data_IF_203878981183
#
_entry.id   IF_203878981183
#
_cell.length_a   1.000
_cell.length_b   1.000
_cell.length_c   1.000
_cell.angle_alpha   90.00
_cell.angle_beta   90.00
_cell.angle_gamma   90.00
#
_symmetry.space_group_name_H-M   'P 1'
#
loop_
_entity.id
_entity.type
_entity.pdbx_description
1 polymer ?
#
# COMPACT_ATOMS: atom_id res chain seq x y z
N UNK A 1 17.57 18.23 -24.92
CA UNK A 1 17.74 18.69 -23.55
C UNK A 1 18.81 17.97 -22.25
N UNK A 2 19.34 18.58 -21.71
CA UNK A 2 19.82 18.15 -19.99
C UNK A 2 18.67 17.39 -19.75
N UNK A 3 19.33 16.35 -18.99
CA UNK A 3 18.68 16.08 -18.06
C UNK A 3 18.49 16.52 -16.62
N UNK A 4 19.22 17.51 -15.94
CA UNK A 4 19.21 18.32 -15.25
C UNK A 4 18.08 19.67 -15.57
N UNK A 5 17.75 19.87 -16.94
CA UNK A 5 17.26 20.99 -17.55
C UNK A 5 15.58 20.25 -17.52
N UNK A 6 15.31 19.06 -18.17
CA UNK A 6 14.42 18.63 -18.17
C UNK A 6 13.47 18.23 -17.13
N UNK A 7 14.69 17.79 -15.99
CA UNK A 7 13.54 17.55 -14.68
C UNK A 7 13.15 18.96 -14.43
N UNK A 8 13.67 20.13 -14.38
CA UNK A 8 13.73 21.25 -13.57
C UNK A 8 12.57 21.73 -14.22
N UNK A 9 12.31 21.58 -15.42
CA UNK A 9 11.08 21.97 -16.54
C UNK A 9 10.02 21.35 -15.87
N UNK A 10 9.88 20.14 -15.81
CA UNK A 10 8.85 19.20 -15.47
C UNK A 10 8.36 19.65 -13.68
N UNK A 11 9.29 19.71 -13.09
CA UNK A 11 9.04 20.38 -11.83
C UNK A 11 8.31 21.67 -11.87
N UNK A 12 8.76 22.62 -12.38
CA UNK A 12 7.97 23.67 -12.50
C UNK A 12 6.65 23.31 -13.16
N UNK A 13 6.33 22.81 -14.04
CA UNK A 13 5.15 22.36 -14.71
C UNK A 13 4.21 21.88 -13.47
N UNK A 14 4.84 20.66 -12.98
CA UNK A 14 4.31 19.73 -11.68
C UNK A 14 3.65 21.04 -10.91
N UNK A 15 4.68 22.15 -10.60
CA UNK A 15 4.21 23.04 -8.85
C UNK A 15 2.76 23.11 -9.43
N UNK A 16 2.52 24.28 -10.10
CA UNK A 16 1.15 24.53 -11.07
C UNK A 16 0.36 24.01 -11.13
N UNK A 17 0.30 22.35 -10.85
CA UNK A 17 -0.76 21.38 -11.18
C UNK A 17 -2.08 21.65 -9.73
N UNK A 18 -3.37 22.12 -10.50
CA UNK A 18 -4.29 22.07 -9.25
C UNK A 18 -4.86 21.00 -8.68
N UNK A 19 -4.27 19.54 -9.39
CA UNK A 19 -4.76 17.99 -9.32
C UNK A 19 -3.79 17.40 -8.11
N UNK A 20 -2.32 18.47 -8.05
CA UNK A 20 -1.84 17.35 -7.06
C UNK A 20 -1.51 18.33 -5.57
N UNK A 21 -1.91 17.43 -4.69
CA UNK A 21 -1.70 17.83 -3.49
C UNK A 21 -0.04 18.44 -3.03
N UNK A 22 0.07 19.36 -2.78
CA UNK A 22 1.51 19.83 -2.21
C UNK A 22 1.43 19.91 -1.25
N UNK A 23 1.26 18.90 -0.64
CA UNK A 23 1.53 18.75 1.06
C UNK A 23 2.78 18.13 1.28
N UNK A 24 3.78 17.64 0.53
CA UNK A 24 5.53 17.69 1.09
C UNK A 24 5.89 18.51 -0.01
N UNK A 25 6.72 19.72 0.68
CA UNK A 25 7.35 20.26 -0.33
C UNK A 25 8.99 19.81 -0.87
N UNK A 26 8.70 19.97 -2.16
CA UNK A 26 9.44 19.27 -3.30
C UNK A 26 9.53 17.91 -4.18
N UNK A 27 7.95 17.69 -4.02
CA UNK A 27 7.41 16.65 -4.09
C UNK A 27 7.48 16.40 -5.73
N UNK A 28 7.03 17.30 -6.46
CA UNK A 28 7.35 17.42 -7.60
C UNK A 28 8.36 17.30 -8.57
N UNK A 29 9.61 17.70 -7.59
CA UNK A 29 11.06 17.26 -7.90
C UNK A 29 11.15 15.87 -7.72
N UNK A 30 11.21 15.30 -7.34
CA UNK A 30 10.87 13.61 -6.81
C UNK A 30 9.77 13.11 -7.94
N UNK A 31 8.87 13.53 -8.03
CA UNK A 31 8.30 13.08 -9.65
C UNK A 31 8.56 13.67 -10.55
N UNK A 32 9.19 14.53 -10.92
CA UNK A 32 9.71 14.73 -12.27
C UNK A 32 10.87 14.06 -12.10
N UNK A 33 12.27 13.66 -11.10
CA UNK A 33 13.07 12.51 -11.29
C UNK A 33 12.39 11.21 -11.69
N UNK A 34 11.58 11.00 -10.91
CA UNK A 34 10.93 8.92 -11.05
C UNK A 34 10.47 8.91 -12.42
N UNK A 35 9.89 9.94 -13.06
CA UNK A 35 9.30 9.86 -14.39
C UNK A 35 10.76 9.73 -15.42
N UNK A 36 11.46 10.63 -15.21
CA UNK A 36 12.45 10.63 -16.39
C UNK A 36 13.68 9.13 -16.15
N UNK A 37 13.62 9.12 -14.48
CA UNK A 37 14.34 7.55 -14.46
C UNK A 37 13.70 6.34 -14.87
N UNK A 38 12.51 6.42 -14.95
CA UNK A 38 11.85 5.14 -15.27
C UNK A 38 12.13 5.11 -16.77
N UNK A 39 11.52 6.40 -17.55
CA UNK A 39 11.82 6.14 -18.99
C UNK A 39 13.26 6.17 -19.42
N UNK A 40 14.46 6.46 -18.58
CA UNK A 40 15.47 6.11 -19.19
C UNK A 40 15.92 4.27 -18.70
N UNK A 41 15.47 3.97 -17.85
CA UNK A 41 15.40 2.67 -16.96
C UNK A 41 17.04 3.04 -16.28
N UNK A 42 17.41 4.08 -16.19
CA UNK A 42 18.40 4.47 -15.04
C UNK A 42 18.41 5.80 -14.41
N UNK A 43 19.35 5.71 -13.43
CA UNK A 43 19.38 7.52 -12.91
C UNK A 43 20.24 8.22 -14.06
N UNK A 44 20.09 9.13 -14.68
CA UNK A 44 21.23 9.65 -15.81
C UNK A 44 21.96 11.14 -14.61
N UNK A 45 23.15 11.12 -15.64
CA UNK A 45 24.21 12.12 -15.17
C UNK A 45 23.31 13.60 -15.49
N UNK A 46 23.52 14.32 -14.68
CA UNK A 46 22.65 15.92 -14.79
C UNK A 46 23.06 16.44 -15.99
N UNK A 47 23.90 15.81 -16.80
CA UNK A 47 24.78 16.38 -17.82
C UNK A 47 24.24 16.24 -19.30
N UNK A 48 24.33 14.76 -19.29
CA UNK A 48 23.45 13.82 -20.04
C UNK A 48 22.56 14.63 -21.44
N UNK A 49 22.78 14.63 -22.27
CA UNK A 49 21.77 14.95 -23.53
C UNK A 49 20.73 13.93 -23.83
N UNK A 50 19.61 14.06 -23.51
CA UNK A 50 18.29 12.58 -23.71
C UNK A 50 18.29 13.36 -25.04
N UNK A 51 17.44 12.37 -25.69
CA UNK A 51 17.26 12.47 -27.40
C UNK A 51 15.60 12.79 -27.41
N UNK A 52 15.34 13.89 -28.62
CA UNK A 52 14.07 14.44 -28.56
C UNK A 52 12.86 13.66 -28.80
N UNK A 53 13.52 11.92 -29.10
CA UNK A 53 12.31 11.16 -29.14
C UNK A 53 11.51 11.26 -27.09
N UNK A 54 12.65 11.10 -26.48
CA UNK A 54 12.48 10.34 -25.01
C UNK A 54 12.20 11.68 -24.24
N UNK A 55 12.81 12.94 -24.77
CA UNK A 55 11.94 14.70 -24.33
C UNK A 55 10.19 14.45 -24.77
N UNK A 56 10.12 14.32 -25.76
CA UNK A 56 8.58 14.00 -25.99
C UNK A 56 7.67 13.26 -24.99
N UNK A 57 8.16 11.77 -25.36
CA UNK A 57 7.30 11.11 -24.27
C UNK A 57 7.79 11.49 -22.50
N UNK A 58 8.89 12.39 -21.84
CA UNK A 58 8.35 12.69 -20.70
C UNK A 58 7.92 13.40 -21.12
N UNK A 59 7.78 14.98 -21.63
CA UNK A 59 6.62 15.79 -21.44
C UNK A 59 5.64 15.10 -21.89
N UNK A 60 5.16 14.33 -22.41
CA UNK A 60 3.73 13.72 -22.25
C UNK A 60 3.47 12.77 -20.90
N UNK A 61 4.23 12.61 -20.20
CA UNK A 61 4.53 12.06 -19.10
C UNK A 61 4.25 12.91 -18.04
N UNK A 62 4.85 14.02 -17.89
CA UNK A 62 4.68 15.02 -17.47
C UNK A 62 3.15 16.21 -16.90
N UNK A 63 2.34 16.15 -18.66
CA UNK A 63 1.72 16.53 -18.79
C UNK A 63 0.46 15.61 -18.13
N UNK A 64 0.29 14.30 -18.43
CA UNK A 64 -0.50 12.96 -17.71
C UNK A 64 -0.67 13.22 -15.96
N UNK A 65 0.90 13.51 -15.17
CA UNK A 65 0.60 13.98 -14.05
C UNK A 65 0.12 15.16 -13.61
N UNK A 66 0.38 16.19 -14.47
CA UNK A 66 0.00 17.11 -14.01
C UNK A 66 -1.76 17.66 -14.28
N UNK A 67 -2.58 16.13 -14.48
CA UNK A 67 -3.54 16.07 -14.31
C UNK A 67 -4.02 14.98 -13.34
N UNK A 68 -3.43 14.78 -12.44
CA UNK A 68 -3.60 14.14 -11.23
C UNK A 68 -3.51 12.57 -11.79
N UNK A 69 -2.94 12.08 -12.78
CA UNK A 69 -2.44 10.51 -12.89
C UNK A 69 -1.35 10.33 -12.39
N UNK A 70 -1.54 8.95 -11.13
CA UNK A 70 -0.41 8.67 -9.95
C UNK A 70 0.59 8.39 -11.23
N UNK A 71 1.90 8.83 -10.39
CA UNK A 71 3.16 8.24 -11.26
C UNK A 71 3.01 6.80 -11.64
N UNK A 72 2.57 6.02 -10.90
CA UNK A 72 2.88 5.01 -10.76
C UNK A 72 1.76 3.95 -11.83
N UNK A 73 0.63 4.61 -12.40
CA UNK A 73 0.07 4.63 -13.52
C UNK A 73 0.76 4.85 -14.81
N UNK A 74 1.09 6.01 -14.65
CA UNK A 74 2.24 6.84 -15.43
C UNK A 74 3.83 5.55 -15.90
N UNK A 75 4.04 5.27 -14.94
CA UNK A 75 5.62 4.50 -15.33
C UNK A 75 5.06 2.50 -15.39
N UNK A 76 3.75 2.43 -14.86
CA UNK A 76 3.23 1.06 -15.23
C UNK A 76 4.34 0.16 -13.67
N UNK A 77 4.68 0.58 -12.91
CA UNK A 77 5.51 0.29 -12.14
C UNK A 77 5.76 0.96 -10.26
N UNK A 78 5.80 0.48 -9.13
CA UNK A 78 6.30 1.29 -8.15
C UNK A 78 7.35 0.29 -7.52
N UNK A 79 8.31 0.76 -6.84
CA UNK A 79 9.37 -0.27 -5.76
C UNK A 79 8.51 -0.17 -4.23
N UNK A 80 8.06 -1.27 -4.27
CA UNK A 80 7.71 -1.41 -2.48
C UNK A 80 8.90 -2.34 -1.89
N UNK A 81 9.71 -2.27 -1.27
CA UNK A 81 10.63 -3.04 -0.31
C UNK A 81 11.77 -3.58 -0.94
N UNK A 82 11.68 -2.92 -2.39
CA UNK A 82 12.71 -3.30 -3.50
C UNK A 82 12.37 -4.51 -4.47
N UNK A 83 10.94 -3.99 -4.22
CA UNK A 83 10.40 -4.81 -5.64
C UNK A 83 9.85 -4.26 -6.36
N UNK A 84 10.04 -4.43 -7.65
CA UNK A 84 9.29 -3.21 -8.71
C UNK A 84 8.29 -4.02 -8.51
N UNK A 85 6.88 -3.86 -8.05
CA UNK A 85 5.79 -4.27 -8.51
C UNK A 85 4.75 -4.00 -9.85
N UNK A 86 4.33 -4.39 -10.51
CA UNK A 86 3.45 -3.75 -11.80
C UNK A 86 2.28 -3.36 -11.07
N UNK A 87 1.65 -1.86 -11.52
CA UNK A 87 0.50 -1.10 -11.35
C UNK A 87 -0.43 -1.32 -12.03
N UNK A 88 -1.72 -1.33 -12.01
CA UNK A 88 -2.38 -0.81 -13.01
C UNK A 88 -3.66 0.18 -12.65
N UNK A 89 -4.40 0.98 -13.51
CA UNK A 89 -5.67 1.59 -13.31
C UNK A 89 -6.54 0.79 -12.84
N UNK A 90 -7.17 0.83 -11.49
CA UNK A 90 -8.14 0.75 -10.49
C UNK A 90 -8.45 -0.44 -9.52
N UNK A 91 -6.48 -0.34 -9.11
CA UNK A 91 -6.29 -0.90 -7.91
C UNK A 91 -5.75 0.06 -7.30
N UNK A 92 -5.78 -0.15 -5.66
CA UNK A 92 -5.13 0.75 -4.95
C UNK A 92 -3.36 1.16 -5.02
N UNK A 93 -3.05 2.40 -5.48
CA UNK A 93 -1.37 2.43 -5.59
C UNK A 93 -1.10 2.66 -4.40
N UNK A 94 0.12 1.62 -3.99
CA UNK A 94 0.46 1.47 -2.58
C UNK A 94 1.40 2.71 -1.86
N UNK A 95 1.38 2.94 -1.03
CA UNK A 95 2.28 3.86 0.15
C UNK A 95 3.22 3.17 0.42
N UNK A 96 4.10 4.68 0.49
CA UNK A 96 5.26 3.96 1.16
C UNK A 96 5.11 3.94 3.05
N UNK A 97 4.26 4.10 3.39
CA UNK A 97 3.78 3.90 4.86
C UNK A 97 3.52 2.57 5.07
N UNK A 98 3.14 1.86 4.29
CA UNK A 98 2.40 0.83 4.30
C UNK A 98 4.00 -0.49 4.37
N UNK A 99 4.91 0.35 4.43
CA UNK A 99 6.11 -0.68 4.64
C UNK A 99 6.34 -0.84 5.83
N UNK A 100 5.80 -0.10 6.79
CA UNK A 100 5.66 0.29 8.24
C UNK A 100 5.15 -1.12 8.99
N UNK A 101 4.27 -1.12 7.89
CA UNK A 101 3.19 -2.52 7.96
C UNK A 101 3.86 -3.46 7.18
N UNK A 102 4.38 -4.06 6.59
CA UNK A 102 5.13 -5.19 6.12
C UNK A 102 5.97 -5.14 7.29
N UNK A 103 7.43 -3.95 7.62
CA UNK A 103 8.73 -4.09 8.65
C UNK A 103 8.14 -5.06 10.21
N UNK A 104 6.78 -4.34 10.42
CA UNK A 104 6.11 -5.01 11.91
C UNK A 104 5.91 -6.61 11.55
N UNK A 105 5.17 -6.84 10.97
CA UNK A 105 5.22 -8.01 10.46
C UNK A 105 5.86 -9.41 10.31
N UNK A 106 7.05 -8.49 9.01
CA UNK A 106 8.45 -9.56 8.96
C UNK A 106 9.07 -9.43 10.12
N UNK A 107 9.47 -9.01 11.33
CA UNK A 107 10.21 -8.46 12.89
C UNK A 107 9.41 -9.87 13.08
N UNK A 108 7.54 -10.09 13.30
CA UNK A 108 7.32 -11.48 14.35
C UNK A 108 7.04 -12.40 13.44
N UNK A 109 7.17 -12.62 12.19
CA UNK A 109 7.33 -14.25 11.40
C UNK A 109 8.76 -14.16 11.32
N UNK A 110 9.76 -13.41 11.60
CA UNK A 110 11.40 -14.13 11.71
C UNK A 110 11.38 -14.62 12.72
N UNK A 111 10.63 -14.82 13.97
CA UNK A 111 10.45 -15.47 14.94
C UNK A 111 9.94 -16.46 15.01
N UNK A 112 9.41 -17.41 14.07
CA UNK A 112 8.67 -18.35 13.80
C UNK A 112 9.31 -19.45 12.70
N UNK A 113 9.11 -20.57 13.25
CA UNK A 113 10.04 -22.05 12.02
C UNK A 113 9.29 -21.94 11.59
N UNK A 114 7.78 -22.21 11.07
CA UNK A 114 6.49 -22.05 9.93
C UNK A 114 5.43 -21.17 10.12
N UNK A 115 5.83 -19.72 10.24
CA UNK A 115 5.26 -18.56 10.20
C UNK A 115 4.07 -18.81 8.66
N UNK A 116 2.79 -18.37 9.54
CA UNK A 116 1.37 -18.17 8.55
C UNK A 116 1.21 -16.77 8.54
N UNK A 117 1.14 -16.12 7.31
CA UNK A 117 0.78 -14.73 7.35
C UNK A 117 -0.35 -14.43 6.45
N UNK A 118 -1.48 -14.30 6.62
CA UNK A 118 -2.72 -13.31 5.59
C UNK A 118 -2.51 -11.79 6.49
N UNK A 119 -2.47 -11.51 4.54
CA UNK A 119 -2.88 -10.12 4.29
C UNK A 119 -4.50 -9.78 3.52
N UNK A 120 -5.20 -9.07 4.75
CA UNK A 120 -6.44 -8.48 4.32
C UNK A 120 -6.07 -7.53 3.38
N UNK A 121 -7.91 -7.03 2.58
CA UNK A 121 -7.39 -5.92 1.52
C UNK A 121 -6.30 -6.13 1.15
N UNK A 122 -5.57 -7.06 0.80
CA UNK A 122 -4.16 -7.17 -0.32
C UNK A 122 -3.90 -6.11 -1.63
N UNK A 123 -4.78 -5.94 -2.18
CA UNK A 123 -5.11 -4.60 -3.50
C UNK A 123 -3.69 -5.76 -4.27
N UNK A 124 -2.70 -5.58 -4.87
CA UNK A 124 -2.13 -5.71 -5.81
C UNK A 124 -1.00 -6.83 -5.27
N UNK A 125 -1.18 -7.03 -3.99
CA UNK A 125 -0.62 -7.86 -2.97
C UNK A 125 1.20 -7.64 -2.41
N UNK A 126 0.85 -6.15 -2.55
CA UNK A 126 1.96 -5.59 -1.70
C UNK A 126 2.85 -6.13 -1.03
N UNK A 127 1.91 -6.21 0.77
CA UNK A 127 2.44 -6.16 1.66
C UNK A 127 2.59 -7.69 1.94
N UNK A 128 1.60 -8.75 0.94
CA UNK A 128 2.12 -10.32 1.32
C UNK A 128 2.66 -10.66 0.53
N UNK A 129 3.50 -9.96 -0.53
CA UNK A 129 4.56 -10.26 -1.34
C UNK A 129 6.15 -9.85 -0.63
N UNK A 130 6.24 -8.37 0.07
CA UNK A 130 7.08 -8.10 0.88
C UNK A 130 7.54 -9.10 1.52
N UNK A 131 6.59 -9.69 2.24
CA UNK A 131 6.60 -11.03 3.59
C UNK A 131 7.26 -12.11 3.06
N UNK A 132 6.48 -12.12 1.98
CA UNK A 132 7.18 -13.56 1.13
C UNK A 132 8.23 -14.00 0.51
N UNK A 133 8.73 -12.75 0.35
CA UNK A 133 10.33 -12.38 -0.13
C UNK A 133 11.29 -12.03 0.86
N UNK A 134 10.82 -11.53 2.22
CA UNK A 134 11.58 -11.00 3.39
C UNK A 134 11.49 -12.42 4.38
N UNK A 135 10.47 -13.70 4.04
CA UNK A 135 10.38 -14.82 4.88
C UNK A 135 9.98 -15.53 4.02
N UNK A 136 10.96 -16.35 3.32
CA UNK A 136 10.33 -17.70 2.34
C UNK A 136 10.14 -18.66 2.86
N UNK A 137 10.30 -18.92 3.85
CA UNK A 137 9.70 -19.85 5.02
C UNK A 137 8.11 -19.53 5.44
N UNK A 138 7.60 -18.73 4.75
CA UNK A 138 6.21 -18.17 5.65
C UNK A 138 5.42 -19.07 4.60
N UNK A 139 4.03 -19.16 5.11
CA UNK A 139 3.12 -19.82 4.56
C UNK A 139 2.34 -17.97 4.58
N UNK A 140 1.82 -17.95 3.09
CA UNK A 140 1.36 -16.06 2.87
C UNK A 140 0.66 -16.26 2.10
N UNK A 141 -0.76 -15.66 2.48
CA UNK A 141 -1.88 -16.11 1.94
C UNK A 141 -2.64 -14.06 1.37
N UNK A 142 -2.61 -13.92 0.74
CA UNK A 142 -3.66 -12.38 0.71
C UNK A 142 -5.09 -12.97 -0.03
N UNK A 143 -6.18 -11.77 0.89
CA UNK A 143 -7.31 -11.86 0.54
C UNK A 143 -7.92 -10.50 0.01
N UNK A 144 -8.85 -10.30 -1.37
CA UNK A 144 -8.44 -9.23 -1.78
C UNK A 144 -9.73 -9.45 -2.34
N UNK A 145 -11.04 -8.39 -2.29
CA UNK A 145 -12.02 -8.22 -2.74
C UNK A 145 -12.40 -8.10 -4.33
N UNK A 146 -11.35 -7.33 -4.82
CA UNK A 146 -11.62 -7.23 -6.17
C UNK A 146 -10.44 -8.41 -6.88
N UNK A 147 -11.06 -8.84 -7.79
CA UNK A 147 -10.97 -10.05 -8.75
C UNK A 147 -9.73 -9.65 -9.90
N UNK A 148 -10.18 -8.33 -9.86
CA UNK A 148 -8.42 -7.27 -10.82
C UNK A 148 -6.89 -7.35 -10.06
N UNK A 149 -7.69 -7.06 -8.92
CA UNK A 149 -6.15 -7.05 -8.10
C UNK A 149 -5.64 -8.20 -7.55
N UNK A 150 -6.83 -8.97 -7.44
CA UNK A 150 -6.35 -10.70 -7.21
C UNK A 150 -5.05 -10.89 -8.17
N UNK A 151 -5.80 -10.99 -9.59
CA UNK A 151 -4.96 -10.90 -10.74
C UNK A 151 -4.15 -10.23 -11.20
N UNK A 152 -3.70 -9.23 -10.73
CA UNK A 152 -2.55 -8.18 -10.77
C UNK A 152 -1.44 -9.03 -9.33
N UNK A 153 -2.24 -9.16 -8.14
CA UNK A 153 -1.18 -9.86 -7.08
C UNK A 153 -0.47 -11.24 -7.63
N UNK A 154 -0.96 -11.64 -8.03
CA UNK A 154 -1.00 -13.18 -8.77
C UNK A 154 0.24 -13.17 -10.42
N UNK A 155 0.32 -11.87 -10.98
CA UNK A 155 1.20 -11.73 -11.86
C UNK A 155 2.56 -11.14 -11.33
N UNK A 156 2.66 -10.52 -10.27
CA UNK A 156 3.70 -9.77 -9.20
C UNK A 156 3.98 -10.71 -8.55
N UNK A 157 3.49 -11.57 -8.11
CA UNK A 157 3.96 -12.81 -7.23
C UNK A 157 4.85 -13.91 -8.71
N UNK A 158 4.48 -14.19 -9.90
CA UNK A 158 4.89 -14.61 -10.85
C UNK A 158 6.61 -13.87 -11.14
N UNK A 159 6.34 -12.54 -11.12
CA UNK A 159 7.52 -12.13 -11.51
C UNK A 159 9.07 -11.92 -10.52
N UNK A 160 8.41 -12.43 -9.52
CA UNK A 160 9.73 -13.07 -8.59
C UNK A 160 9.51 -14.06 -7.97
N UNK A 161 8.85 -14.88 -8.76
CA UNK A 161 9.08 -16.47 -8.46
C UNK A 161 8.37 -16.63 -6.53
N UNK A 162 7.27 -15.54 -6.39
CA UNK A 162 7.35 -15.88 -4.86
C UNK A 162 6.16 -17.12 -4.71
N UNK A 163 5.71 -17.40 -2.98
CA UNK A 163 4.84 -18.47 -3.19
C UNK A 163 3.70 -18.07 -2.15
N UNK A 164 3.42 -16.87 -1.99
CA UNK A 164 2.50 -15.96 -1.94
C UNK A 164 1.00 -16.54 -2.76
N UNK A 165 -0.41 -17.10 -2.21
CA UNK A 165 -1.17 -16.82 -2.70
C UNK A 165 -2.65 -15.76 -2.67
N UNK A 166 -3.42 -15.84 -3.67
CA UNK A 166 -4.27 -15.03 -3.47
C UNK A 166 -5.33 -15.40 -3.72
N UNK A 167 -6.65 -14.89 -3.33
CA UNK A 167 -7.71 -15.74 -2.86
C UNK A 167 -8.94 -14.22 -3.37
N UNK A 168 -10.04 -13.96 -4.29
CA UNK A 168 -11.16 -13.10 -4.05
C UNK A 168 -12.18 -13.42 -3.19
N UNK A 169 -12.83 -12.17 -2.52
CA UNK A 169 -13.73 -12.21 -1.35
C UNK A 169 -13.66 -11.41 -0.24
N UNK A 170 -14.90 -10.93 0.11
CA UNK A 170 -14.58 -10.05 1.77
C UNK A 170 -13.86 -10.80 2.45
N UNK A 171 -12.99 -9.76 3.00
CA UNK A 171 -12.13 -10.17 4.31
C UNK A 171 -11.79 -11.97 4.64
N UNK A 172 -12.09 -12.28 5.58
CA UNK A 172 -11.70 -14.19 5.08
C UNK A 172 -12.19 -15.19 4.52
N UNK A 173 -13.16 -14.64 3.65
CA UNK A 173 -13.96 -15.60 2.81
C UNK A 173 -12.97 -16.50 2.17
N UNK A 174 -12.05 -15.54 1.13
CA UNK A 174 -10.97 -16.51 0.93
C UNK A 174 -10.17 -17.37 1.66
N UNK A 175 -9.58 -16.98 2.86
CA UNK A 175 -9.03 -17.78 3.19
C UNK A 175 -9.18 -19.21 3.39
N UNK A 176 -8.10 -20.27 3.27
CA UNK A 176 -8.37 -21.33 3.20
C UNK A 176 -8.63 -21.78 4.52
N UNK A 177 -9.66 -22.67 4.91
CA UNK A 177 -10.68 -22.92 6.22
C UNK A 177 -9.42 -23.61 7.18
N UNK A 178 -7.91 -24.31 6.30
CA UNK A 178 -7.14 -25.09 7.32
C UNK A 178 -6.01 -24.18 8.05
N UNK A 179 -6.38 -22.73 7.73
CA UNK A 179 -5.67 -22.22 8.67
C UNK A 179 -5.92 -21.28 9.42
N UNK A 180 -7.24 -21.53 9.98
CA UNK A 180 -8.59 -21.17 10.77
C UNK A 180 -7.56 -21.37 11.98
N UNK A 181 -7.77 -20.53 13.08
CA UNK A 181 -6.66 -20.90 14.36
C UNK A 181 -4.82 -20.69 14.36
N UNK A 182 -4.39 -20.65 13.10
CA UNK A 182 -2.94 -20.98 12.49
C UNK A 182 -2.46 -20.15 11.97
N UNK A 183 -2.62 -19.06 11.79
CA UNK A 183 -2.42 -17.20 11.55
C UNK A 183 -1.41 -16.56 12.95
N UNK A 184 -0.21 -16.62 12.21
CA UNK A 184 0.74 -15.82 13.09
C UNK A 184 0.59 -14.58 13.18
N UNK A 185 0.72 -13.43 12.40
CA UNK A 185 0.19 -12.49 12.14
C UNK A 185 -0.79 -12.05 11.08
N UNK A 186 -2.10 -11.41 11.05
CA UNK A 186 -2.68 -10.80 10.08
C UNK A 186 -2.45 -9.65 9.78
N UNK A 187 -2.34 -9.08 8.31
CA UNK A 187 -1.71 -7.48 8.33
C UNK A 187 -3.55 -7.34 7.55
N UNK A 188 -3.90 -6.05 7.40
CA UNK A 188 -4.54 -5.14 6.49
C UNK A 188 -4.28 -3.52 6.86
N UNK A 189 -4.72 -3.28 5.67
CA UNK A 189 -4.60 -1.74 5.18
C UNK A 189 -5.82 -1.12 4.85
N UNK A 190 -7.12 -1.23 5.42
CA UNK A 190 -8.61 -1.19 5.36
C UNK A 190 -8.64 0.75 4.41
N UNK A 191 -9.81 0.44 3.84
CA UNK A 191 -10.22 1.43 3.40
C UNK A 191 -10.97 2.48 4.52
N UNK A 192 -10.40 3.43 4.78
CA UNK A 192 -10.64 3.83 6.18
C UNK A 192 -11.22 5.29 6.34
N UNK A 193 -11.55 5.83 4.94
CA UNK A 193 -11.60 7.32 4.84
C UNK A 193 -13.59 7.12 5.17
N UNK A 194 -14.34 7.87 6.12
CA UNK A 194 -15.72 8.32 5.99
C UNK A 194 -16.20 8.49 4.63
N UNK A 195 -17.34 8.10 5.02
CA UNK A 195 -18.53 8.56 3.88
C UNK A 195 -18.41 9.78 3.09
N UNK A 196 -18.46 11.07 4.09
CA UNK A 196 -18.87 12.26 3.87
C UNK A 196 -17.27 12.89 3.83
N UNK A 197 -16.43 12.17 4.30
CA UNK A 197 -14.75 12.90 3.70
C UNK A 197 -14.25 12.44 2.03
N UNK A 198 -14.90 11.48 1.62
CA UNK A 198 -14.56 11.23 0.23
C UNK A 198 -14.51 12.46 -0.82
N UNK A 199 -15.42 13.31 -0.50
CA UNK A 199 -15.72 14.55 -1.80
C UNK A 199 -14.25 15.61 -0.97
N UNK A 200 -13.82 15.43 -0.18
CA UNK A 200 -12.87 16.63 0.53
C UNK A 200 -11.53 15.81 0.02
N UNK A 201 -11.77 14.59 -0.56
CA UNK A 201 -9.84 13.97 -0.80
C UNK A 201 -9.25 14.87 -2.18
N UNK A 202 -7.98 14.75 -2.21
CA UNK A 202 -7.40 15.32 -3.08
C UNK A 202 -7.69 14.94 -4.77
N UNK A 203 -8.02 15.51 -5.67
CA UNK A 203 -8.39 15.00 -6.94
C UNK A 203 -7.34 13.85 -7.32
N UNK A 204 -5.79 13.90 -7.49
CA UNK A 204 -5.01 13.15 -7.75
C UNK A 204 -5.69 10.87 -6.63
N UNK A 205 -6.26 11.28 -5.81
CA UNK A 205 -6.93 10.42 -5.03
C UNK A 205 -8.54 9.94 -6.00
N UNK A 206 -9.03 10.73 -5.29
CA UNK A 206 -10.93 10.67 -5.87
C UNK A 206 -10.81 10.32 -7.21
N UNK A 207 -10.08 10.64 -8.20
CA UNK A 207 -10.32 10.49 -9.62
C UNK A 207 -9.71 9.58 -10.29
N UNK A 208 -8.45 9.11 -9.20
CA UNK A 208 -7.69 7.55 -9.94
C UNK A 208 -7.68 6.81 -8.94
N UNK A 209 -8.50 6.78 -8.21
CA UNK A 209 -8.15 5.34 -6.77
C UNK A 209 -9.77 5.00 -6.84
N UNK A 210 -10.06 3.56 -6.92
CA UNK A 210 -11.56 3.44 -6.84
C UNK A 210 -11.85 3.26 -5.40
N UNK A 211 -13.17 4.18 -5.81
CA UNK A 211 -13.65 4.35 -4.57
C UNK A 211 -14.44 3.52 -3.07
N UNK A 212 -13.77 2.26 -3.47
CA UNK A 212 -14.01 0.78 -2.72
C UNK A 212 -12.77 0.76 -1.93
N UNK A 213 -11.97 0.95 -2.36
CA UNK A 213 -10.63 1.47 -1.76
C UNK A 213 -10.23 2.27 -0.82
N UNK A 214 -10.86 3.38 -0.81
CA UNK A 214 -10.52 4.20 -0.21
C UNK A 214 -11.62 4.36 1.13
N UNK A 215 -12.68 3.80 0.91
CA UNK A 215 -13.65 3.58 1.81
C UNK A 215 -14.75 2.66 1.61
N UNK A 216 -15.34 1.88 3.11
CA UNK A 216 -16.34 1.41 3.32
C UNK A 216 -17.50 1.64 3.50
N UNK A 217 -17.80 2.63 3.15
CA UNK A 217 -18.90 3.56 3.39
C UNK A 217 -19.58 3.74 4.86
N UNK A 218 -18.63 3.05 5.87
CA UNK A 218 -19.32 3.42 6.72
C UNK A 218 -19.41 5.36 7.64
N UNK A 219 -20.19 5.60 8.28
CA UNK A 219 -20.34 6.85 8.83
C UNK A 219 -18.60 7.39 9.18
N UNK A 220 -17.98 6.65 9.76
CA UNK A 220 -16.80 7.20 10.77
C UNK A 220 -15.78 6.23 9.60
N UNK A 221 -15.83 5.50 8.43
CA UNK A 221 -14.83 4.56 8.10
C UNK A 221 -14.01 3.79 9.03
N UNK A 222 -14.66 3.49 9.46
CA UNK A 222 -14.20 2.06 10.92
C UNK A 222 -14.63 1.06 10.63
N UNK A 223 -16.14 0.98 9.93
CA UNK A 223 -16.93 -0.37 9.46
C UNK A 223 -15.65 -1.62 9.24
N UNK A 224 -15.24 -1.71 8.19
CA UNK A 224 -14.46 -2.25 7.99
C UNK A 224 -13.01 -3.01 9.18
N UNK A 225 -12.37 -2.27 9.57
CA UNK A 225 -12.14 -2.00 11.33
C UNK A 225 -12.30 -2.89 12.12
N UNK A 226 -13.89 -2.57 12.94
CA UNK A 226 -14.78 -3.36 13.47
C UNK A 226 -15.04 -4.71 13.04
N UNK A 227 -15.00 -5.07 11.63
CA UNK A 227 -15.37 -6.60 11.13
C UNK A 227 -14.00 -6.50 11.25
N UNK A 228 -13.38 -6.82 10.80
CA UNK A 228 -11.58 -7.39 10.87
C UNK A 228 -11.03 -7.29 12.29
N UNK A 229 -11.63 -6.72 13.11
CA UNK A 229 -10.96 -7.25 15.18
C UNK A 229 -12.15 -7.91 15.50
N UNK A 230 -13.67 -8.35 14.99
CA UNK A 230 -14.05 -9.03 15.40
C UNK A 230 -13.74 -10.77 15.18
N UNK A 231 -13.92 -10.67 13.77
CA UNK A 231 -13.36 -11.66 13.23
C UNK A 231 -11.94 -12.38 13.20
N UNK A 232 -10.84 -11.74 13.22
CA UNK A 232 -9.27 -12.15 13.35
C UNK A 232 -9.10 -13.11 14.32
N UNK A 233 -10.08 -13.26 15.41
CA UNK A 233 -9.58 -14.06 16.85
C UNK A 233 -9.61 -15.40 16.19
N UNK A 234 -10.53 -15.57 15.32
CA UNK A 234 -11.00 -17.03 14.96
C UNK A 234 -9.74 -17.57 13.67
N UNK A 235 -9.36 -16.80 13.35
CA UNK A 235 -7.83 -17.12 12.31
C UNK A 235 -6.64 -17.03 13.02
N UNK A 236 -6.33 -16.18 14.08
CA UNK A 236 -5.17 -16.06 14.62
C UNK A 236 -4.79 -17.31 15.53
N UNK A 237 -3.72 -17.60 15.90
CA UNK A 237 -3.57 -18.96 16.50
C UNK A 237 -3.27 -18.23 18.22
N UNK A 238 -3.07 -18.80 19.05
CA UNK A 238 -2.88 -18.33 20.47
C UNK A 238 -1.73 -17.43 20.22
N UNK A 239 -1.35 -16.42 20.88
CA UNK A 239 -0.25 -15.44 21.21
C UNK A 239 0.06 -14.98 19.18
N UNK A 240 -1.31 -14.74 18.55
CA UNK A 240 -0.62 -14.23 17.27
C UNK A 240 -0.74 -13.01 17.61
N UNK A 241 -1.16 -12.55 16.02
CA UNK A 241 -1.10 -10.56 16.17
C UNK A 241 -1.82 -10.00 14.92
N UNK A 242 -2.97 -9.11 15.49
CA UNK A 242 -3.52 -8.31 13.71
C UNK A 242 -2.69 -7.04 14.24
N UNK A 243 -2.03 -6.42 13.03
CA UNK A 243 -1.60 -5.66 12.57
C UNK A 243 -2.51 -4.52 11.30
N UNK A 244 -2.17 -3.37 11.94
CA UNK A 244 -3.52 -2.65 10.93
C UNK A 244 -2.91 -1.39 10.59
N UNK A 245 -2.98 -0.83 9.44
CA UNK A 245 -2.27 0.78 8.92
C UNK A 245 -3.74 1.27 9.00
N UNK A 246 -3.63 2.59 9.78
CA UNK A 246 -4.48 3.55 9.87
C UNK A 246 -4.08 5.24 9.41
N UNK A 247 -4.95 5.69 9.39
CA UNK A 247 -4.61 7.31 9.01
C UNK A 247 -3.91 7.95 10.80
N UNK A 248 -2.91 8.58 11.02
CA UNK A 248 -2.71 8.98 12.03
C UNK A 248 -3.52 9.95 13.44
N UNK A 249 -4.31 10.36 12.31
CA UNK A 249 -5.64 11.03 12.93
C UNK A 249 -6.29 10.52 13.53
N UNK A 250 -7.00 8.92 12.91
CA UNK A 250 -7.74 7.86 13.61
C UNK A 250 -6.70 7.18 14.69
N UNK A 251 -6.02 6.90 14.94
CA UNK A 251 -5.08 5.78 15.23
C UNK A 251 -5.49 6.08 17.02
N UNK A 252 -6.05 6.79 17.37
CA UNK A 252 -6.81 6.93 18.98
C UNK A 252 -8.15 5.67 18.97
N UNK A 253 -8.98 5.68 17.46
CA UNK A 253 -10.08 5.35 18.14
C UNK A 253 -10.16 3.75 17.59
N UNK A 254 -9.14 3.33 16.15
CA UNK A 254 -8.67 2.02 15.70
C UNK A 254 -8.31 1.61 17.06
N UNK A 255 -7.42 1.99 17.98
CA UNK A 255 -6.73 1.23 19.16
C UNK A 255 -7.89 1.09 20.25
N UNK A 256 -9.20 1.78 20.36
CA UNK A 256 -10.46 1.59 21.35
C UNK A 256 -10.79 0.21 20.31
N UNK A 257 -11.00 0.41 19.32
CA UNK A 257 -11.84 -0.80 18.81
C UNK A 257 -11.46 -2.21 18.28
N UNK A 258 -9.79 -1.93 18.62
CA UNK A 258 -8.89 -2.89 18.89
C UNK A 258 -8.81 -3.18 20.71
N UNK A 259 -8.82 -2.66 21.64
CA UNK A 259 -9.42 -2.82 22.85
C UNK A 259 -10.62 -3.54 23.17
N UNK A 260 -11.65 -2.91 22.89
CA UNK A 260 -13.39 -3.09 22.99
C UNK A 260 -13.55 -4.60 22.24
N UNK A 261 -12.78 -4.96 20.95
CA UNK A 261 -12.68 -6.76 20.58
C UNK A 261 -12.00 -7.57 21.43
N UNK A 262 -11.44 -7.15 22.75
CA UNK A 262 -10.64 -7.50 23.23
C UNK A 262 -9.24 -8.04 23.12
N UNK A 263 -8.56 -7.40 22.12
CA UNK A 263 -7.27 -7.40 22.16
C UNK A 263 -6.12 -7.26 23.27
N UNK A 264 -4.91 -8.02 23.25
CA UNK A 264 -3.81 -7.35 24.51
C UNK A 264 -2.90 -7.17 24.08
N UNK A 265 -2.34 -6.40 24.77
CA UNK A 265 -0.78 -5.58 23.93
C UNK A 265 -0.89 -4.63 23.19
N UNK A 266 -2.01 -4.03 23.22
CA UNK A 266 -2.70 -2.82 22.09
C UNK A 266 -1.76 -1.75 22.35
N UNK A 267 -0.61 -1.53 20.56
CA UNK A 267 0.01 -0.54 21.12
C UNK A 267 -0.19 0.09 19.42
N UNK A 268 0.43 1.17 19.60
CA UNK A 268 0.58 2.31 18.32
C UNK A 268 2.34 2.58 18.24
N UNK A 269 2.39 1.89 16.80
CA UNK A 269 3.91 1.55 16.21
C UNK A 269 3.93 3.15 15.45
N UNK A 270 5.42 3.69 15.24
CA UNK A 270 5.85 5.00 14.88
C UNK A 270 6.93 4.90 13.86
N UNK A 271 6.64 5.77 12.89
CA UNK A 271 7.01 4.64 11.74
C UNK A 271 7.07 5.81 10.17
N UNK A 272 7.74 5.70 9.24
CA UNK A 272 8.14 6.22 8.36
C UNK A 272 9.09 7.65 8.93
N UNK A 273 9.90 8.63 8.04
CA UNK A 273 10.27 10.07 8.04
C UNK A 273 9.41 10.65 9.76
N UNK A 274 8.01 10.61 9.27
CA UNK A 274 7.63 11.76 10.29
C UNK A 274 7.56 11.38 11.70
N UNK A 275 7.64 9.97 11.73
CA UNK A 275 8.01 9.15 13.14
C UNK A 275 6.56 9.32 13.40
N UNK A 276 5.08 9.29 12.31
CA UNK A 276 3.84 9.36 12.95
C UNK A 276 3.41 8.19 13.33
N UNK A 277 1.88 7.92 14.31
CA UNK A 277 1.61 6.90 14.47
C UNK A 277 0.76 6.37 12.90
N UNK A 278 1.07 5.33 12.14
CA UNK A 278 0.88 4.74 11.17
C UNK A 278 0.03 2.86 11.15
N UNK A 279 0.43 2.41 12.70
CA UNK A 279 0.16 1.19 12.59
C UNK A 279 -0.45 0.78 14.31
N UNK A 280 -1.13 0.37 13.95
CA UNK A 280 -1.77 -0.56 15.41
C UNK A 280 -1.96 -1.83 15.37
N UNK A 281 -1.07 -2.34 16.47
CA UNK A 281 -0.84 -3.61 17.26
C UNK A 281 -1.53 -3.90 17.97
N UNK A 282 -2.35 -5.37 17.85
CA UNK A 282 -3.02 -5.89 18.83
C UNK A 282 -2.79 -7.47 18.74
N UNK A 283 -2.33 -8.17 19.90
CA UNK A 283 -2.28 -9.25 20.26
C UNK A 283 -3.50 -9.91 20.54
N UNK A 284 -3.77 -11.43 19.75
CA UNK A 284 -5.10 -11.92 20.07
C UNK A 284 -5.51 -12.56 20.95
N UNK A 285 -7.12 -11.81 22.00
CA UNK A 285 -7.50 -12.19 22.71
C UNK A 285 -7.22 -13.63 23.44
N UNK A 286 -7.38 -13.98 24.79
CA UNK A 286 -7.16 -15.29 25.53
C UNK A 286 -7.90 -16.31 25.02
#
# INVERSE_FOLDING_TARGET
MKARALIRQGATRLKDSPAIDHWQKGREKIEAEILLFDLLGEEPDPDDKISAKKQRTYEEWIERRYTGEPVAHITGTTDFMGLDLIVEPGVFVPRDSSEWLAMQAIKRLRKRKKPVHVDLASGMGTIALAVSSEVPKAEVFGAELSTEGVKLARRNARKYGLSAKFGAGDLFEPVPKRLRGKVDVITIHPPYVARDELADLPDEIREWEPAHTLTDASEDGLGLVRRTVEEAPDWLRKNGWLLMETDPDRAKDVRTVFREGGFRDVESTKGGWLKVTRVIVGKRPS
#
